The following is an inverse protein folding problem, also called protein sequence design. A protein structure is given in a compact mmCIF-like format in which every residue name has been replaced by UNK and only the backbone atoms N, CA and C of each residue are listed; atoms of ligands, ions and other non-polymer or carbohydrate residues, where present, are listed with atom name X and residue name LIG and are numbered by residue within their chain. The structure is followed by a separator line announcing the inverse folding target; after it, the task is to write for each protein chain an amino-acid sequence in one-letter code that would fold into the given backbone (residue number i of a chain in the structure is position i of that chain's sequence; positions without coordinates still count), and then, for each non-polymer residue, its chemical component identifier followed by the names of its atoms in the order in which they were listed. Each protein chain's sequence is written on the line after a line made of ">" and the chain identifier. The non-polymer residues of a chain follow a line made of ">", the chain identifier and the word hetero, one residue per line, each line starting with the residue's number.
data_IF_462728277601
#
_entry.id   IF_462728277601
#
_cell.length_a   1.000
_cell.length_b   1.000
_cell.length_c   1.000
_cell.angle_alpha   90.00
_cell.angle_beta   90.00
_cell.angle_gamma   90.00
#
_symmetry.space_group_name_H-M   'P 1'
#
loop_
_entity.id
_entity.type
_entity.pdbx_description
1 polymer ?
#
# COMPACT_ATOMS: atom_id res chain seq x y z
N UNK A 1 -26.14 2.13 -51.98
CA UNK A 1 -26.83 0.85 -51.13
C UNK A 1 -26.34 0.10 -50.51
N UNK A 2 -25.65 -0.12 -49.10
CA UNK A 2 -25.23 -0.87 -48.29
C UNK A 2 -23.97 -1.50 -48.56
N UNK A 3 -22.76 -1.07 -47.56
CA UNK A 3 -22.92 -1.55 -46.09
C UNK A 3 -21.51 -0.88 -45.48
N UNK A 4 -21.60 -0.21 -44.56
CA UNK A 4 -21.31 0.18 -43.32
C UNK A 4 -20.62 -1.08 -42.75
N UNK A 5 -19.75 -1.39 -41.58
CA UNK A 5 -19.81 -2.31 -40.48
C UNK A 5 -18.63 -3.12 -41.24
N UNK A 6 -17.61 -3.63 -40.42
CA UNK A 6 -16.80 -4.72 -39.89
C UNK A 6 -15.82 -3.92 -38.73
N UNK A 7 -15.88 -3.98 -37.84
CA UNK A 7 -15.67 -4.56 -36.24
C UNK A 7 -13.64 -4.00 -36.21
N UNK A 8 -14.22 -2.84 -35.63
CA UNK A 8 -13.14 -2.22 -34.16
C UNK A 8 -13.74 -3.02 -33.00
N UNK A 9 -12.76 -4.15 -33.00
CA UNK A 9 -12.69 -5.28 -32.06
C UNK A 9 -11.56 -5.31 -31.58
N UNK A 10 -10.75 -5.19 -30.48
CA UNK A 10 -10.07 -5.74 -29.48
C UNK A 10 -8.94 -4.91 -28.82
N UNK A 11 -9.39 -3.45 -28.09
CA UNK A 11 -8.62 -2.41 -27.56
C UNK A 11 -9.47 -1.85 -26.25
N UNK A 12 -9.73 -2.66 -25.22
CA UNK A 12 -9.92 -2.20 -24.27
C UNK A 12 -9.99 -3.72 -23.23
N UNK A 13 -8.56 -3.66 -22.79
CA UNK A 13 -8.64 -4.64 -21.21
C UNK A 13 -7.30 -4.25 -20.92
N UNK A 14 -6.71 -3.05 -21.07
CA UNK A 14 -5.39 -2.91 -20.68
C UNK A 14 -5.63 -1.82 -19.73
N UNK A 15 -6.51 -1.28 -19.03
CA UNK A 15 -6.80 -0.04 -18.22
C UNK A 15 -6.90 -0.24 -17.16
N UNK A 16 -6.95 -1.75 -16.22
CA UNK A 16 -6.84 -2.17 -14.38
C UNK A 16 -5.73 -2.16 -13.72
N UNK A 17 -4.76 -2.43 -14.38
CA UNK A 17 -3.20 -2.51 -13.89
C UNK A 17 -3.04 -1.51 -13.76
N UNK A 18 -2.89 -0.15 -14.31
CA UNK A 18 -2.67 1.03 -14.32
C UNK A 18 -2.97 2.04 -12.91
N UNK A 19 -4.50 1.87 -12.71
CA UNK A 19 -5.14 2.73 -11.71
C UNK A 19 -4.89 1.99 -10.46
N UNK A 20 -4.82 0.19 -10.24
CA UNK A 20 -4.20 -0.01 -9.05
C UNK A 20 -2.93 0.24 -8.54
N UNK A 21 -1.48 0.22 -9.64
CA UNK A 21 -0.42 0.93 -9.02
C UNK A 21 -0.54 2.25 -8.41
N UNK A 22 -1.06 2.73 -9.37
CA UNK A 22 -1.29 4.49 -8.88
C UNK A 22 -1.49 4.64 -7.49
N UNK A 23 -2.48 3.86 -7.32
CA UNK A 23 -2.97 4.01 -6.03
C UNK A 23 -1.85 3.54 -4.78
N UNK A 24 -1.45 2.68 -5.24
CA UNK A 24 -0.83 1.94 -4.28
C UNK A 24 0.35 2.92 -3.78
N UNK A 25 1.20 3.21 -5.11
CA UNK A 25 2.21 4.42 -5.19
C UNK A 25 2.12 5.70 -3.78
N UNK A 26 0.61 6.00 -4.23
CA UNK A 26 -0.02 7.06 -3.52
C UNK A 26 0.17 6.89 -2.56
N UNK A 27 -0.66 5.62 -1.70
CA UNK A 27 -0.69 5.17 -0.01
C UNK A 27 1.19 4.95 0.23
N UNK A 28 1.64 4.47 -0.89
CA UNK A 28 2.93 4.36 -0.17
C UNK A 28 3.78 5.30 0.20
N UNK A 29 3.82 6.42 -0.90
CA UNK A 29 4.29 8.01 -0.82
C UNK A 29 3.94 8.68 0.52
N UNK A 30 2.46 8.47 1.05
CA UNK A 30 1.87 9.48 1.60
C UNK A 30 1.92 8.54 2.96
N UNK A 31 2.46 7.04 3.09
CA UNK A 31 2.57 6.87 4.17
C UNK A 31 4.43 6.88 4.67
N UNK A 32 4.86 6.96 3.71
CA UNK A 32 6.80 7.48 3.74
C UNK A 32 6.99 8.96 4.16
N UNK A 33 6.42 10.09 3.76
CA UNK A 33 6.29 10.69 4.77
C UNK A 33 6.02 11.32 5.74
N UNK A 34 4.52 10.17 6.31
CA UNK A 34 4.24 10.66 7.60
C UNK A 34 5.33 9.96 9.07
N UNK A 35 5.36 8.41 8.09
CA UNK A 35 7.14 8.12 8.73
C UNK A 35 8.65 9.15 9.09
N UNK A 36 8.48 9.95 7.69
CA UNK A 36 9.87 10.15 8.07
C UNK A 36 9.67 12.43 9.03
N UNK A 37 8.26 12.27 8.97
CA UNK A 37 7.48 13.68 10.14
C UNK A 37 7.45 13.09 11.59
N UNK A 38 6.88 12.32 11.55
CA UNK A 38 6.50 11.37 12.77
C UNK A 38 8.05 11.10 13.37
N UNK A 39 9.46 10.45 12.60
CA UNK A 39 10.55 9.89 13.47
C UNK A 39 11.24 11.20 13.59
N UNK A 40 11.29 12.08 12.04
CA UNK A 40 12.12 13.89 12.61
C UNK A 40 11.42 14.60 13.81
N UNK A 41 10.24 14.17 14.38
CA UNK A 41 10.05 14.76 15.65
C UNK A 41 10.80 14.07 16.88
N UNK A 42 11.43 13.05 17.17
CA UNK A 42 12.09 12.20 17.87
C UNK A 42 13.29 13.06 17.81
N UNK A 43 14.15 13.52 17.50
CA UNK A 43 15.27 14.34 16.79
C UNK A 43 16.12 12.69 16.58
N UNK A 44 15.96 12.36 15.89
CA UNK A 44 16.60 11.15 15.13
C UNK A 44 17.65 11.87 14.01
N UNK A 45 18.52 10.95 13.36
CA UNK A 45 19.44 11.54 12.44
C UNK A 45 18.89 11.23 11.23
N UNK A 46 19.17 11.73 10.41
CA UNK A 46 18.13 11.51 9.11
C UNK A 46 18.33 10.67 8.10
N UNK A 47 19.33 10.07 8.27
CA UNK A 47 20.10 9.05 7.38
C UNK A 47 19.08 7.60 7.98
N UNK A 48 18.77 7.65 9.30
CA UNK A 48 18.29 6.69 10.31
C UNK A 48 17.07 6.80 10.45
N UNK A 49 16.37 8.08 9.77
CA UNK A 49 15.39 8.70 9.73
C UNK A 49 14.83 7.57 8.30
N UNK A 50 15.41 7.47 7.28
CA UNK A 50 15.32 7.63 6.01
C UNK A 50 15.57 5.97 5.64
N UNK A 51 16.57 5.43 6.51
CA UNK A 51 17.14 4.06 6.68
C UNK A 51 15.76 3.22 6.93
N UNK A 52 14.91 3.78 7.87
CA UNK A 52 13.24 3.09 9.16
C UNK A 52 12.21 3.47 8.03
N UNK A 53 12.43 4.07 7.51
CA UNK A 53 10.79 4.69 6.31
C UNK A 53 11.00 4.23 5.23
N UNK A 54 11.90 4.35 4.43
CA UNK A 54 12.36 2.93 3.29
C UNK A 54 11.66 1.73 4.09
N UNK A 55 12.22 1.08 5.06
CA UNK A 55 12.19 -0.34 5.38
C UNK A 55 10.86 -0.62 5.27
N UNK A 56 10.15 0.29 6.14
CA UNK A 56 8.37 0.23 6.12
C UNK A 56 8.31 0.51 5.17
N UNK A 57 8.65 1.11 4.26
CA UNK A 57 7.58 1.11 2.78
C UNK A 57 7.56 0.55 2.41
N UNK A 58 9.17 -0.78 2.20
CA UNK A 58 8.93 -1.69 1.32
C UNK A 58 8.18 -2.63 1.87
N UNK A 59 8.05 -3.26 3.08
CA UNK A 59 7.35 -4.37 4.18
C UNK A 59 6.00 -3.68 3.60
N UNK A 60 5.42 -2.30 3.68
CA UNK A 60 4.25 -2.26 3.70
C UNK A 60 4.23 -2.58 2.06
N UNK A 61 5.01 -2.53 1.17
CA UNK A 61 4.59 -2.89 -0.55
C UNK A 61 4.51 -4.08 -0.44
N UNK A 62 5.43 -4.85 -0.31
CA UNK A 62 5.70 -6.75 -0.58
C UNK A 62 4.57 -7.09 -0.01
N UNK A 63 3.40 -6.46 1.24
CA UNK A 63 2.17 -7.19 2.19
C UNK A 63 1.65 -5.69 1.61
N UNK A 64 1.28 -5.11 1.03
CA UNK A 64 -0.63 -4.15 0.36
C UNK A 64 -1.37 -4.44 0.49
N UNK A 65 -1.89 -5.86 0.25
CA UNK A 65 -2.91 -5.91 0.91
C UNK A 65 -3.38 -6.33 2.04
N UNK A 66 -2.39 -6.62 2.84
CA UNK A 66 -2.67 -6.51 4.50
C UNK A 66 -2.65 -5.76 5.17
N UNK A 67 -2.30 -4.67 4.69
CA UNK A 67 -1.64 -3.05 4.82
C UNK A 67 -3.21 -2.52 4.47
N UNK A 68 -3.68 -2.71 3.66
CA UNK A 68 -4.85 -2.18 3.03
C UNK A 68 -6.03 -2.79 3.90
N UNK A 69 -6.40 -3.83 4.80
CA UNK A 69 -6.90 -4.19 5.02
C UNK A 69 -6.90 -3.50 6.23
N UNK A 70 -5.88 -2.76 7.07
CA UNK A 70 -5.91 -2.33 8.33
C UNK A 70 -6.31 -1.18 7.80
N UNK A 71 -6.08 -0.29 6.69
CA UNK A 71 -6.59 0.97 6.33
C UNK A 71 -8.46 0.94 6.68
N UNK A 72 -8.72 -0.28 5.56
CA UNK A 72 -10.29 -0.10 5.37
C UNK A 72 -10.85 -0.74 6.60
N UNK A 73 -10.32 -1.58 7.15
CA UNK A 73 -10.80 -2.05 8.44
C UNK A 73 -11.21 -1.23 9.83
N UNK A 74 -10.42 -0.43 9.90
CA UNK A 74 -10.64 0.47 10.46
C UNK A 74 -12.07 1.24 9.82
N UNK A 75 -12.46 1.93 8.76
CA UNK A 75 -13.86 2.07 8.48
C UNK A 75 -14.74 0.99 8.16
N UNK A 76 -14.83 0.10 8.23
CA UNK A 76 -15.97 -1.03 8.43
C UNK A 76 -16.13 -1.50 9.91
N UNK A 77 -17.14 -1.78 11.34
CA UNK A 77 -17.29 -2.15 11.90
C UNK A 77 -17.50 -3.73 12.43
N UNK A 78 -17.47 -4.23 10.76
CA UNK A 78 -18.10 -5.44 11.40
C UNK A 78 -16.75 -6.39 11.06
N UNK A 79 -16.60 -6.96 12.04
CA UNK A 79 -15.40 -8.25 11.89
C UNK A 79 -14.43 -8.40 11.20
N UNK A 80 -13.21 -8.24 11.68
CA UNK A 80 -12.08 -8.77 11.12
C UNK A 80 -11.85 -10.57 11.71
N UNK A 81 -11.62 -11.17 10.62
CA UNK A 81 -11.48 -13.33 10.67
C UNK A 81 -10.28 -13.03 11.52
N UNK A 82 -10.34 -14.40 12.30
CA UNK A 82 -9.24 -14.33 12.68
C UNK A 82 -7.83 -14.65 11.97
N UNK A 83 -7.71 -14.80 11.04
CA UNK A 83 -6.93 -15.10 9.98
C UNK A 83 -6.22 -13.74 9.28
N UNK A 84 -6.90 -12.23 9.12
CA UNK A 84 -7.03 -11.46 8.86
C UNK A 84 -6.06 -10.95 10.48
N UNK A 85 -6.40 -11.40 11.22
CA UNK A 85 -5.67 -10.54 12.70
C UNK A 85 -4.33 -11.01 12.45
N UNK A 86 -4.56 -12.27 12.13
CA UNK A 86 -3.05 -13.30 12.73
C UNK A 86 -2.01 -12.29 11.51
N UNK A 87 -2.02 -12.38 10.07
CA UNK A 87 -1.43 -11.71 9.07
C UNK A 87 -1.39 -10.12 9.07
N UNK A 88 -2.47 -9.13 10.20
CA UNK A 88 -1.85 -7.91 10.68
C UNK A 88 -1.33 -7.65 11.88
N UNK A 89 -1.36 -9.17 12.48
CA UNK A 89 0.22 -9.18 13.41
C UNK A 89 1.35 -9.21 13.03
N UNK A 90 1.30 -10.79 12.23
CA UNK A 90 3.23 -10.62 11.11
C UNK A 90 3.35 -9.21 10.66
N UNK A 91 2.78 -8.62 9.94
CA UNK A 91 2.90 -7.47 9.04
C UNK A 91 3.16 -6.32 10.79
N UNK A 92 2.64 -6.14 11.40
CA UNK A 92 3.34 -5.49 12.69
C UNK A 92 4.82 -5.58 13.19
N UNK A 93 4.75 -6.93 13.30
CA UNK A 93 5.83 -7.17 13.51
C UNK A 93 7.06 -7.15 12.61
N UNK A 94 7.10 -7.37 11.21
CA UNK A 94 8.15 -7.21 10.49
C UNK A 94 8.17 -5.70 10.24
N UNK A 95 7.21 -4.91 10.23
CA UNK A 95 7.22 -3.11 10.54
C UNK A 95 8.00 -2.61 11.29
N UNK A 96 7.73 -3.27 12.70
CA UNK A 96 8.79 -3.02 14.04
C UNK A 96 10.27 -3.43 13.68
N UNK A 97 10.63 -4.46 12.81
CA UNK A 97 11.97 -4.72 12.62
C UNK A 97 12.97 -3.66 12.50
N UNK A 98 12.02 -3.01 11.18
CA UNK A 98 12.74 -1.76 10.33
C UNK A 98 13.61 -0.87 11.04
N UNK A 99 12.95 -1.02 12.79
CA UNK A 99 13.40 0.12 13.67
C UNK A 99 14.40 -0.38 14.44
N UNK A 100 14.82 -1.65 14.55
CA UNK A 100 15.67 -2.34 15.21
C UNK A 100 16.93 -2.11 14.61
#
# INVERSE_FOLDING_TARGET
>A
MRKILSFIMLTFCASSSFADESFKDTILSGYKDRCVKVMSQKESEQAFISKVCNCEAEVIDENFTTFELIVTAGKHKSGLTPIDKEKINELKVKIKQCKS
#
